data_IF_053863335346
#
_entry.id   IF_053863335346
#
_cell.length_a   1.000
_cell.length_b   1.000
_cell.length_c   1.000
_cell.angle_alpha   90.00
_cell.angle_beta   90.00
_cell.angle_gamma   90.00
#
_symmetry.space_group_name_H-M   'P 1'
#
loop_
_entity.id
_entity.type
_entity.pdbx_description
1 polymer ?
#
# COMPACT_ATOMS: atom_id res chain seq x y z
N UNK A 1 30.27 3.50 -43.43
CA UNK A 1 29.18 3.02 -42.84
C UNK A 1 29.56 3.16 -41.55
N UNK A 2 30.82 2.53 -41.06
CA UNK A 2 31.11 2.43 -39.51
C UNK A 2 31.18 4.23 -38.50
N UNK A 3 30.86 5.43 -39.44
CA UNK A 3 30.60 6.38 -38.74
C UNK A 3 29.19 6.45 -37.86
N UNK A 4 28.09 6.18 -38.86
CA UNK A 4 26.56 6.02 -38.61
C UNK A 4 26.44 5.49 -37.24
N UNK A 5 27.26 3.80 -36.76
CA UNK A 5 27.29 3.33 -35.65
C UNK A 5 27.91 3.89 -34.10
N UNK A 6 28.81 4.39 -34.69
CA UNK A 6 29.56 4.93 -33.01
C UNK A 6 28.89 6.40 -33.17
N UNK A 7 28.16 7.32 -34.15
CA UNK A 7 27.14 7.85 -33.47
C UNK A 7 25.65 7.74 -32.57
N UNK A 8 24.85 6.50 -33.25
CA UNK A 8 24.00 5.75 -32.70
C UNK A 8 24.51 5.21 -30.99
N UNK A 9 25.56 4.85 -31.36
CA UNK A 9 26.10 4.28 -29.44
C UNK A 9 26.36 5.70 -28.32
N UNK A 10 26.85 6.45 -28.99
CA UNK A 10 27.35 7.97 -28.45
C UNK A 10 25.43 8.42 -27.87
N UNK A 11 24.58 8.70 -28.68
CA UNK A 11 23.34 9.42 -28.72
C UNK A 11 22.73 8.38 -27.40
N UNK A 12 22.65 7.21 -27.80
CA UNK A 12 22.16 5.88 -26.18
C UNK A 12 22.56 6.43 -24.95
N UNK A 13 23.63 6.47 -24.93
CA UNK A 13 24.87 6.86 -23.99
C UNK A 13 24.47 7.89 -23.33
N UNK A 14 23.93 8.97 -23.92
CA UNK A 14 23.85 10.28 -23.53
C UNK A 14 22.69 10.13 -22.61
N UNK A 15 21.35 10.03 -23.62
CA UNK A 15 20.47 9.66 -23.48
C UNK A 15 20.44 8.79 -22.52
N UNK A 16 20.68 7.85 -21.81
CA UNK A 16 20.74 6.53 -20.60
C UNK A 16 21.34 7.58 -19.41
N UNK A 17 22.90 8.19 -19.39
CA UNK A 17 22.79 9.22 -18.37
C UNK A 17 22.26 10.56 -18.08
N UNK A 18 21.66 10.90 -19.18
CA UNK A 18 20.69 12.11 -18.78
C UNK A 18 19.62 11.59 -18.05
N UNK A 19 18.82 10.31 -18.36
CA UNK A 19 17.81 9.61 -18.02
C UNK A 19 18.21 9.30 -16.37
N UNK A 20 19.64 8.91 -15.77
CA UNK A 20 19.77 8.48 -14.93
C UNK A 20 19.85 9.59 -13.83
N UNK A 21 20.54 10.85 -14.30
CA UNK A 21 20.29 11.81 -13.61
C UNK A 21 19.15 12.67 -13.47
N UNK A 22 17.98 12.38 -14.52
CA UNK A 22 17.05 13.21 -13.85
C UNK A 22 15.90 11.91 -12.81
N UNK A 23 16.45 11.17 -12.56
CA UNK A 23 15.81 10.08 -12.05
C UNK A 23 16.53 9.92 -10.58
N UNK A 24 17.84 10.22 -10.49
CA UNK A 24 18.34 10.98 -9.19
C UNK A 24 18.01 12.12 -8.81
N UNK A 25 17.82 13.06 -9.65
CA UNK A 25 17.38 14.45 -9.36
C UNK A 25 16.14 14.60 -8.56
N UNK A 26 15.15 13.93 -9.33
CA UNK A 26 13.87 13.20 -8.62
C UNK A 26 13.82 12.45 -7.59
N UNK A 27 14.70 12.04 -7.53
CA UNK A 27 14.67 11.20 -6.24
C UNK A 27 15.14 12.23 -5.03
N UNK A 28 15.64 12.97 -5.10
CA UNK A 28 16.10 13.86 -3.91
C UNK A 28 14.66 14.62 -3.86
N UNK A 29 13.51 15.25 -4.29
CA UNK A 29 12.45 15.84 -4.51
C UNK A 29 11.36 14.65 -3.81
N UNK A 30 11.93 13.51 -3.58
CA UNK A 30 11.10 12.65 -2.72
C UNK A 30 10.56 12.76 -1.26
N UNK A 31 9.22 13.21 -1.16
CA UNK A 31 9.23 13.62 0.19
C UNK A 31 10.15 12.45 1.36
N UNK A 32 10.52 12.91 2.22
CA UNK A 32 11.32 11.52 3.05
C UNK A 32 9.56 11.31 3.85
N UNK A 33 9.73 9.94 3.67
CA UNK A 33 8.60 9.20 4.66
C UNK A 33 9.02 9.37 6.08
N UNK A 34 7.59 9.83 6.62
CA UNK A 34 8.16 9.90 8.02
C UNK A 34 7.54 8.54 8.55
N UNK A 35 8.66 8.13 9.51
CA UNK A 35 8.64 7.06 10.07
C UNK A 35 7.49 7.34 11.18
N UNK A 36 6.52 6.52 11.84
CA UNK A 36 5.83 6.71 13.20
C UNK A 36 6.40 5.55 14.01
N UNK A 37 5.66 6.29 15.56
CA UNK A 37 6.65 5.39 16.18
C UNK A 37 5.55 3.91 16.67
N UNK A 38 3.93 4.12 16.41
CA UNK A 38 3.36 3.11 16.07
C UNK A 38 2.75 2.39 15.24
N UNK A 39 2.33 1.05 15.35
CA UNK A 39 1.68 0.65 13.83
C UNK A 39 0.12 0.59 14.10
N UNK A 40 -0.21 0.59 12.45
CA UNK A 40 -1.38 0.99 12.24
C UNK A 40 -1.75 -0.04 11.09
N UNK A 41 -3.43 -0.59 11.70
CA UNK A 41 -3.95 -1.76 10.58
C UNK A 41 -5.44 -0.74 9.89
N UNK A 42 -5.53 -1.63 8.74
CA UNK A 42 -6.13 -1.25 7.54
C UNK A 42 -6.95 -2.76 7.86
N UNK A 43 -8.15 -2.77 8.00
CA UNK A 43 -9.02 -4.11 7.64
C UNK A 43 -10.21 -3.79 6.91
N UNK A 44 -10.15 -4.26 5.66
CA UNK A 44 -10.82 -4.00 4.52
C UNK A 44 -11.84 -5.60 4.03
N UNK A 45 -13.13 -5.01 3.84
CA UNK A 45 -14.10 -6.17 3.40
C UNK A 45 -13.90 -5.94 2.08
N UNK A 46 -13.64 -6.56 1.21
CA UNK A 46 -13.76 -6.82 -0.20
C UNK A 46 -14.73 -7.93 -0.72
N UNK A 47 -15.60 -7.64 -1.72
CA UNK A 47 -16.23 -8.19 -2.70
C UNK A 47 -16.51 -7.60 -4.02
N UNK A 48 -16.48 -7.83 -4.99
CA UNK A 48 -16.48 -7.24 -6.17
C UNK A 48 -16.46 -6.11 -6.66
N UNK A 49 -15.18 -6.01 -6.52
CA UNK A 49 -14.16 -4.23 -6.02
C UNK A 49 -12.98 -4.12 -7.20
N UNK A 50 -12.93 -4.91 -7.99
CA UNK A 50 -11.56 -4.98 -9.13
C UNK A 50 -11.43 -3.42 -9.69
N UNK A 51 -12.24 -2.81 -10.10
CA UNK A 51 -12.04 -1.32 -10.48
C UNK A 51 -11.53 -0.15 -9.44
N UNK A 52 -11.85 -0.65 -7.87
CA UNK A 52 -11.35 0.33 -7.39
C UNK A 52 -9.85 -0.14 -6.93
N UNK A 53 -9.41 -1.36 -6.70
CA UNK A 53 -8.43 -1.91 -5.63
C UNK A 53 -7.29 -1.41 -6.10
N UNK A 54 -6.67 -1.36 -7.47
CA UNK A 54 -5.60 -0.73 -7.87
C UNK A 54 -5.20 0.95 -7.50
N UNK A 55 -6.34 1.84 -7.32
CA UNK A 55 -6.38 3.23 -6.58
C UNK A 55 -6.41 2.95 -4.96
N UNK A 56 -7.11 2.11 -4.48
CA UNK A 56 -7.09 1.47 -3.15
C UNK A 56 -5.90 1.28 -2.40
N UNK A 57 -5.15 0.62 -2.94
CA UNK A 57 -3.62 -0.26 -3.01
C UNK A 57 -2.36 1.00 -2.60
N UNK A 58 -2.63 1.66 -3.87
CA UNK A 58 -2.21 3.46 -3.81
C UNK A 58 -2.26 4.15 -2.75
N UNK A 59 -3.56 4.40 -2.48
CA UNK A 59 -3.66 5.09 -1.40
C UNK A 59 -2.77 4.93 -0.59
N UNK A 60 -2.78 3.72 -0.15
CA UNK A 60 -2.32 3.24 1.37
C UNK A 60 -0.63 3.17 1.19
N UNK A 61 -0.24 2.74 -0.22
CA UNK A 61 1.34 2.91 -0.21
C UNK A 61 1.51 3.74 -0.04
N UNK A 62 1.35 4.84 -0.46
CA UNK A 62 1.96 6.40 -0.82
C UNK A 62 1.55 7.80 0.37
N UNK A 63 1.36 6.74 1.77
CA UNK A 63 0.84 7.55 2.69
C UNK A 63 1.90 7.84 2.78
N UNK A 64 2.40 9.56 3.68
CA UNK A 64 3.29 10.02 4.23
C UNK A 64 4.01 9.37 5.42
N UNK A 65 2.93 8.80 6.21
CA UNK A 65 3.62 7.78 6.52
C UNK A 65 4.33 7.01 6.32
N UNK A 66 5.20 5.80 6.66
CA UNK A 66 5.95 4.88 6.30
C UNK A 66 5.42 3.28 6.32
N UNK A 67 4.81 3.15 4.88
CA UNK A 67 3.68 1.90 4.60
C UNK A 67 4.58 0.71 5.16
N UNK A 68 5.94 0.83 4.77
CA UNK A 68 6.21 -0.59 4.95
C UNK A 68 6.78 -0.82 6.38
N UNK A 69 7.02 0.39 7.17
CA UNK A 69 7.06 -0.21 8.90
C UNK A 69 5.76 -0.04 9.78
N UNK A 70 4.87 1.05 9.38
CA UNK A 70 4.23 1.17 9.92
C UNK A 70 2.83 0.66 9.59
N UNK A 71 2.32 0.42 8.81
CA UNK A 71 0.84 0.33 8.06
C UNK A 71 0.63 -1.25 7.48
N UNK A 72 -0.11 -2.00 8.24
CA UNK A 72 -0.29 -3.40 7.80
C UNK A 72 -2.40 -3.07 6.87
N UNK A 73 -2.63 -3.83 6.33
CA UNK A 73 -3.39 -4.47 5.43
C UNK A 73 -3.85 -5.43 5.62
N UNK A 74 -5.09 -5.35 6.27
CA UNK A 74 -5.82 -6.94 6.20
C UNK A 74 -7.30 -6.93 5.07
N UNK A 75 -6.60 -7.38 3.68
CA UNK A 75 -7.88 -7.76 2.84
C UNK A 75 -8.91 -8.86 2.97
N UNK A 76 -9.97 -8.99 3.47
CA UNK A 76 -10.91 -10.03 4.08
C UNK A 76 -11.62 -10.25 2.29
N UNK A 77 -11.42 -11.07 1.45
CA UNK A 77 -11.94 -11.14 0.57
C UNK A 77 -13.81 -12.20 0.48
N UNK A 78 -15.01 -11.76 0.76
CA UNK A 78 -15.96 -12.06 0.73
C UNK A 78 -16.63 -12.96 -0.51
N UNK A 79 -16.08 -13.77 -0.68
CA UNK A 79 -16.09 -15.00 -2.38
C UNK A 79 -16.72 -13.29 -3.47
N UNK A 80 -15.71 -12.73 -3.54
CA UNK A 80 -15.53 -12.43 -5.12
C UNK A 80 -15.42 -13.11 -6.22
N UNK A 81 -16.49 -12.68 -7.46
CA UNK A 81 -16.40 -13.51 -8.53
C UNK A 81 -15.40 -13.03 -9.26
N UNK A 82 -15.38 -11.68 -9.28
CA UNK A 82 -14.37 -11.39 -10.70
C UNK A 82 -12.88 -10.83 -10.00
N UNK A 83 -12.17 -10.35 -10.39
CA UNK A 83 -10.63 -9.99 -10.50
C UNK A 83 -10.26 -9.59 -9.16
N UNK A 84 -11.03 -9.14 -8.34
CA UNK A 84 -9.82 -8.33 -6.98
C UNK A 84 -9.81 -9.68 -6.11
N UNK A 85 -9.62 -10.80 -5.96
CA UNK A 85 -9.04 -12.08 -5.49
C UNK A 85 -7.63 -11.42 -6.31
N UNK A 86 -7.53 -11.75 -7.07
CA UNK A 86 -5.76 -11.76 -8.54
C UNK A 86 -4.75 -10.65 -7.65
N UNK A 87 -5.69 -8.99 -8.10
CA UNK A 87 -5.09 -8.17 -8.22
C UNK A 87 -4.46 -7.81 -6.18
N UNK A 88 -5.78 -8.53 -5.33
CA UNK A 88 -5.07 -8.23 -3.82
C UNK A 88 -3.65 -9.33 -3.71
N UNK A 89 -3.65 -10.62 -4.51
CA UNK A 89 -2.29 -11.19 -4.23
C UNK A 89 -0.95 -10.67 -4.77
N UNK A 90 -1.27 -10.04 -6.28
CA UNK A 90 0.02 -9.23 -6.93
C UNK A 90 0.09 -7.95 -5.85
N UNK A 91 -0.60 -7.78 -5.22
CA UNK A 91 -0.18 -6.50 -3.82
C UNK A 91 0.58 -7.12 -2.58
N UNK A 92 -0.11 -8.47 -2.49
CA UNK A 92 0.83 -8.85 -0.79
C UNK A 92 1.53 -9.65 -1.62
N UNK A 93 2.18 -10.47 -2.56
CA UNK A 93 3.51 -10.68 -3.24
C UNK A 93 4.53 -9.90 -3.25
N UNK A 94 3.78 -8.41 -3.51
CA UNK A 94 5.03 -7.21 -3.41
C UNK A 94 5.20 -6.65 -2.25
N UNK A 95 4.33 -7.02 -1.19
CA UNK A 95 4.24 -6.58 0.54
C UNK A 95 4.37 -7.59 0.93
N UNK A 96 4.40 -8.66 1.83
CA UNK A 96 4.32 -9.90 2.12
C UNK A 96 4.40 -9.67 3.84
N UNK A 97 5.09 -8.49 4.10
CA UNK A 97 5.10 -8.41 5.53
C UNK A 97 4.09 -7.39 5.60
N UNK A 98 3.12 -6.49 4.64
CA UNK A 98 2.18 -5.66 5.34
C UNK A 98 0.79 -5.80 4.66
N UNK A 99 0.96 -7.05 3.83
CA UNK A 99 -0.76 -7.47 3.07
C UNK A 99 -0.78 -8.67 3.47
N UNK A 100 -2.03 -8.46 4.27
CA UNK A 100 -2.77 -10.21 4.46
C UNK A 100 -4.02 -10.51 3.41
N UNK A 101 -3.78 -11.41 2.59
CA UNK A 101 -5.30 -11.86 2.27
C UNK A 101 -5.44 -13.05 2.68
N UNK A 102 -7.22 -12.92 3.17
CA UNK A 102 -8.28 -13.91 3.67
C UNK A 102 -9.39 -14.10 2.82
N UNK A 103 -10.14 -15.34 2.66
CA UNK A 103 -10.70 -15.68 1.97
C UNK A 103 -11.54 -16.43 2.54
N UNK A 104 -13.08 -16.43 2.46
CA UNK A 104 -14.45 -16.62 3.10
C UNK A 104 -15.92 -16.90 1.99
N UNK A 105 -16.43 -17.53 2.09
CA UNK A 105 -17.60 -17.48 1.49
C UNK A 105 -18.33 -16.12 1.71
N UNK A 106 -19.21 -16.21 1.01
CA UNK A 106 -19.90 -14.53 1.34
C UNK A 106 -20.67 -14.56 2.20
N UNK A 107 -20.49 -13.73 3.03
CA UNK A 107 -21.80 -13.64 4.43
C UNK A 107 -21.71 -12.15 4.90
N UNK A 108 -21.67 -11.00 4.07
CA UNK A 108 -21.12 -9.57 3.94
C UNK A 108 -20.18 -8.87 4.80
N UNK A 109 -20.27 -7.43 4.77
CA UNK A 109 -19.33 -6.97 5.26
C UNK A 109 -18.90 -7.04 6.89
N UNK A 110 -19.80 -7.24 7.77
CA UNK A 110 -19.79 -7.34 9.34
C UNK A 110 -18.56 -8.75 9.72
N UNK A 111 -19.15 -9.50 8.52
CA UNK A 111 -18.38 -10.71 9.05
C UNK A 111 -17.31 -10.91 8.29
N UNK A 112 -16.86 -10.09 7.12
CA UNK A 112 -15.28 -9.80 6.47
C UNK A 112 -14.52 -9.12 7.50
N UNK A 113 -15.07 -8.55 8.81
CA UNK A 113 -14.54 -6.98 9.65
C UNK A 113 -13.87 -7.85 10.69
N UNK A 114 -15.28 -8.87 11.13
CA UNK A 114 -15.21 -9.93 12.38
C UNK A 114 -14.07 -10.97 11.86
N UNK A 115 -13.87 -11.53 10.67
CA UNK A 115 -12.52 -12.23 10.23
C UNK A 115 -11.52 -11.89 9.83
N UNK A 116 -11.41 -10.35 9.60
CA UNK A 116 -9.85 -9.74 9.48
C UNK A 116 -9.60 -9.11 11.24
N UNK A 117 -10.09 -8.71 12.39
CA UNK A 117 -10.30 -8.79 13.55
C UNK A 117 -9.24 -10.23 14.16
N UNK A 118 -10.18 -11.16 13.88
CA UNK A 118 -9.60 -12.31 14.83
C UNK A 118 -8.21 -12.86 14.25
N UNK A 119 -8.15 -12.69 13.12
CA UNK A 119 -6.93 -13.32 12.24
C UNK A 119 -5.72 -11.92 12.77
N UNK A 120 -5.77 -10.90 13.64
CA UNK A 120 -5.36 -9.59 14.22
C UNK A 120 -4.87 -10.08 15.62
N UNK A 121 -5.96 -10.46 15.84
CA UNK A 121 -5.68 -11.52 17.60
C UNK A 121 -4.96 -12.71 17.25
N UNK A 122 -5.11 -13.39 16.17
CA UNK A 122 -4.68 -14.47 16.54
C UNK A 122 -2.92 -14.61 16.12
N UNK A 123 -2.27 -13.29 15.52
CA UNK A 123 -0.88 -12.97 14.93
C UNK A 123 -0.35 -11.83 15.56
N UNK A 124 -0.46 -11.68 16.92
CA UNK A 124 -0.09 -10.82 17.54
C UNK A 124 1.08 -9.43 17.24
N UNK A 125 0.42 -9.20 16.23
CA UNK A 125 0.96 -7.83 15.11
C UNK A 125 1.36 -6.73 16.32
N UNK A 126 1.38 -6.35 17.57
CA UNK A 126 1.78 -5.60 18.83
C UNK A 126 1.27 -4.36 17.93
N UNK A 127 0.12 -3.76 17.69
CA UNK A 127 -1.15 -3.37 17.20
C UNK A 127 -1.90 -2.30 18.15
N UNK A 128 -1.07 -0.70 17.49
CA UNK A 128 -2.19 0.51 18.53
C UNK A 128 -3.04 0.92 18.08
N UNK A 129 -3.56 1.09 16.64
CA UNK A 129 -4.31 1.57 16.06
C UNK A 129 -5.03 0.48 15.15
N UNK A 130 -6.64 0.31 14.79
CA UNK A 130 -6.90 -0.58 13.59
C UNK A 130 -8.15 0.52 13.08
N UNK A 131 -8.04 0.13 12.00
CA UNK A 131 -9.60 1.08 11.17
C UNK A 131 -10.06 0.28 10.18
N UNK A 132 -10.98 0.66 9.62
CA UNK A 132 -11.79 0.23 8.57
C UNK A 132 -11.76 1.27 7.38
N UNK A 133 -11.93 0.31 6.23
CA UNK A 133 -11.66 1.00 5.15
C UNK A 133 -12.57 0.36 4.05
N UNK A 134 -13.21 0.85 3.79
CA UNK A 134 -14.09 0.55 2.22
C UNK A 134 -13.40 0.47 1.16
N UNK A 135 -13.19 -0.76 -0.09
CA UNK A 135 -12.05 -0.63 -1.20
C UNK A 135 -12.07 0.34 -1.95
N UNK A 136 -13.57 0.64 -2.13
CA UNK A 136 -14.04 2.12 -3.05
C UNK A 136 -13.94 3.62 -2.60
N UNK A 137 -13.08 3.40 -1.38
CA UNK A 137 -12.20 4.52 -0.74
C UNK A 137 -11.22 4.76 -1.22
N UNK A 138 -10.66 5.79 -1.11
CA UNK A 138 -9.40 6.54 -0.94
C UNK A 138 -8.85 7.20 0.17
N UNK A 139 -7.52 6.99 0.96
CA UNK A 139 -7.20 7.74 2.04
C UNK A 139 -6.34 9.03 1.55
N UNK A 140 -7.17 10.10 1.61
CA UNK A 140 -5.89 11.16 1.84
C UNK A 140 -4.51 10.83 2.11
N UNK A 141 -3.26 11.13 1.69
CA UNK A 141 -1.96 11.18 1.90
C UNK A 141 -1.59 11.30 2.91
N UNK A 142 -2.20 12.22 3.81
CA UNK A 142 -2.02 12.56 5.08
C UNK A 142 -2.58 11.85 6.35
N UNK A 143 -3.24 10.84 5.96
CA UNK A 143 -4.05 9.86 6.87
C UNK A 143 -3.46 9.72 8.20
N UNK A 144 -2.54 8.61 7.79
CA UNK A 144 -2.18 8.24 9.04
C UNK A 144 -0.90 8.92 9.74
N UNK A 145 -0.21 9.97 8.98
CA UNK A 145 0.15 11.07 9.65
C UNK A 145 -0.30 11.79 10.99
N UNK A 146 -1.54 12.49 10.50
CA UNK A 146 -2.46 13.19 11.37
C UNK A 146 -2.79 11.78 12.38
N UNK A 147 -3.50 11.21 12.46
CA UNK A 147 -3.67 10.12 13.47
C UNK A 147 -2.12 9.91 14.07
N UNK A 148 -1.20 9.62 13.92
CA UNK A 148 -0.23 9.73 14.59
C UNK A 148 0.03 10.74 15.43
N UNK A 149 0.01 11.78 14.63
CA UNK A 149 0.33 13.49 15.36
C UNK A 149 -1.01 13.43 16.44
N UNK A 150 -1.83 13.10 16.09
CA UNK A 150 -2.83 13.54 17.61
C UNK A 150 -2.67 12.78 18.20
N UNK A 151 -2.55 10.96 18.15
CA UNK A 151 -2.68 10.19 19.45
C UNK A 151 -0.64 10.64 20.45
N UNK A 152 -0.05 10.93 19.40
CA UNK A 152 1.12 11.42 20.23
C UNK A 152 0.89 12.61 21.22
N UNK A 153 0.01 13.66 20.74
CA UNK A 153 -0.41 14.75 21.51
C UNK A 153 -1.30 14.24 22.50
N UNK A 154 -1.99 13.35 22.56
CA UNK A 154 -2.21 12.61 23.84
C UNK A 154 -1.80 11.90 24.44
N UNK A 155 -1.04 11.47 24.28
CA UNK A 155 0.04 10.66 25.78
C UNK A 155 1.33 11.96 26.44
N UNK A 156 1.25 12.61 25.61
CA UNK A 156 2.11 13.52 26.28
C UNK A 156 1.33 14.67 27.63
#
# INVERSE_FOLDING_TARGET
MLLKAKYKKNISFFFKSLLISMQNFLKQFKPKKYKAYNKYVIVSAVYNVEKYLDDFFKSIINQRLDFKSNIHLICVDDGSTDNSANIIKKYQKKYPKNIAYLYKENGGQASSRNLGLKYLKENDLNIFWVTFTDPDDFLDRDYFYEVDSFLKKQNN
#
